data_IF_082897801178
#
_entry.id   IF_082897801178
#
_cell.length_a   1.000
_cell.length_b   1.000
_cell.length_c   1.000
_cell.angle_alpha   90.00
_cell.angle_beta   90.00
_cell.angle_gamma   90.00
#
_symmetry.space_group_name_H-M   'P 1'
#
loop_
_entity.id
_entity.type
_entity.pdbx_description
1 polymer ?
#
# COMPACT_ATOMS: atom_id res chain seq x y z
N UNK A 1 -17.27 37.81 30.26
CA UNK A 1 -16.83 37.07 30.57
C UNK A 1 -17.94 35.84 30.87
N UNK A 2 -17.08 34.80 30.05
CA UNK A 2 -15.95 33.90 30.30
C UNK A 2 -16.04 32.82 29.71
N UNK A 3 -14.70 32.79 28.93
CA UNK A 3 -14.13 31.23 27.85
C UNK A 3 -14.46 30.43 28.60
N UNK A 4 -13.93 29.21 27.53
CA UNK A 4 -13.03 28.13 27.38
C UNK A 4 -13.78 27.02 28.05
N UNK A 5 -13.94 25.54 27.40
CA UNK A 5 -12.93 24.40 27.41
C UNK A 5 -13.32 23.48 25.95
N UNK A 6 -12.86 23.55 25.12
CA UNK A 6 -11.98 22.77 24.98
C UNK A 6 -11.67 20.97 24.76
N UNK A 7 -11.05 20.65 23.84
CA UNK A 7 -11.19 19.12 23.79
C UNK A 7 -11.73 18.53 22.26
N UNK A 8 -11.40 18.28 21.11
CA UNK A 8 -10.24 17.95 20.85
C UNK A 8 -10.05 17.48 18.91
N UNK A 9 -9.18 18.34 18.44
CA UNK A 9 -8.88 17.69 17.42
C UNK A 9 -7.79 16.63 17.74
N UNK A 10 -7.59 15.53 17.25
CA UNK A 10 -6.77 15.14 15.98
C UNK A 10 -7.57 14.45 14.96
N UNK A 11 -7.58 14.43 13.67
CA UNK A 11 -7.02 13.51 12.77
C UNK A 11 -7.34 13.77 11.36
N UNK A 12 -6.71 14.82 10.42
CA UNK A 12 -6.76 14.91 8.93
C UNK A 12 -6.20 14.19 8.00
N UNK A 13 -6.93 13.87 7.45
CA UNK A 13 -6.47 13.15 6.06
C UNK A 13 -6.65 11.42 5.89
N UNK A 14 -8.33 11.25 6.34
CA UNK A 14 -8.99 10.72 5.46
C UNK A 14 -9.21 11.21 3.73
N UNK A 15 -8.50 11.38 2.91
CA UNK A 15 -9.05 12.25 1.52
C UNK A 15 -10.20 11.06 1.35
N UNK A 16 -11.42 11.71 1.67
CA UNK A 16 -12.58 11.07 0.59
C UNK A 16 -11.97 10.90 -0.71
N UNK A 17 -11.99 9.56 -1.16
CA UNK A 17 -12.41 9.05 -2.47
C UNK A 17 -13.42 8.27 -2.16
N UNK A 18 -14.76 8.74 -2.12
CA UNK A 18 -16.03 7.82 -2.15
C UNK A 18 -16.31 7.86 -3.01
N UNK A 19 -16.10 6.33 -3.86
CA UNK A 19 -16.86 5.99 -4.94
C UNK A 19 -17.05 4.35 -4.57
N UNK A 20 -18.18 4.16 -4.15
CA UNK A 20 -18.12 2.90 -3.48
C UNK A 20 -19.31 1.80 -4.49
N UNK A 21 -18.82 1.63 -5.68
CA UNK A 21 -19.35 0.79 -6.72
C UNK A 21 -18.59 0.00 -7.42
N UNK A 22 -17.93 -1.20 -6.81
CA UNK A 22 -17.24 -2.33 -7.42
C UNK A 22 -15.46 -2.26 -6.83
N UNK A 23 -15.31 -1.63 -5.67
CA UNK A 23 -13.91 -1.80 -5.47
C UNK A 23 -13.77 -3.47 -4.32
N UNK A 24 -13.15 -3.91 -4.93
CA UNK A 24 -13.38 -5.31 -3.84
C UNK A 24 -12.72 -4.77 -2.79
N UNK A 25 -12.89 -5.35 -1.47
CA UNK A 25 -12.40 -4.83 0.05
C UNK A 25 -10.95 -5.32 0.62
N UNK A 26 -10.40 -6.39 -0.41
CA UNK A 26 -9.21 -6.65 0.21
C UNK A 26 -8.71 -5.44 -1.32
N UNK A 27 -8.92 -4.74 -2.26
CA UNK A 27 -8.61 -4.06 -2.98
C UNK A 27 -8.08 -2.91 -2.29
N UNK A 28 -9.14 -2.00 -1.66
CA UNK A 28 -9.22 -0.87 -0.88
C UNK A 28 -8.54 -1.36 0.31
N UNK A 29 -7.93 -2.59 0.80
CA UNK A 29 -6.93 -2.57 1.85
C UNK A 29 -5.70 -2.40 1.33
N UNK A 30 -5.09 -2.68 0.50
CA UNK A 30 -3.98 -3.03 -0.50
C UNK A 30 -3.82 -1.14 -0.81
N UNK A 31 -4.38 -0.67 -1.72
CA UNK A 31 -4.80 0.79 -1.41
C UNK A 31 -4.15 1.96 -0.47
N UNK A 32 -4.80 1.57 0.42
CA UNK A 32 -4.85 2.25 2.40
C UNK A 32 -3.83 1.90 2.37
N UNK A 33 -2.61 0.65 2.70
CA UNK A 33 -1.79 0.30 2.97
C UNK A 33 -0.37 1.01 2.04
N UNK A 34 0.18 2.15 2.79
CA UNK A 34 1.41 2.57 2.90
C UNK A 34 2.30 1.82 2.78
N UNK A 35 3.19 1.96 1.70
CA UNK A 35 4.52 0.98 2.11
C UNK A 35 5.68 2.28 1.61
N UNK A 36 6.60 2.34 2.93
CA UNK A 36 8.11 3.06 2.86
C UNK A 36 8.84 2.15 1.83
N UNK A 37 9.20 2.39 0.70
CA UNK A 37 9.93 1.13 0.13
C UNK A 37 11.16 2.02 0.18
N UNK A 38 12.52 1.37 0.96
CA UNK A 38 13.57 1.84 0.40
C UNK A 38 14.41 1.70 -0.04
N UNK A 39 14.23 1.71 -1.54
CA UNK A 39 14.56 1.64 -3.14
C UNK A 39 14.63 3.48 -3.49
N UNK A 40 16.09 3.41 -3.90
CA UNK A 40 16.61 4.70 -4.45
C UNK A 40 15.66 5.44 -5.43
N UNK A 41 15.06 4.39 -6.49
CA UNK A 41 14.15 4.56 -7.26
C UNK A 41 12.56 5.48 -6.43
N UNK A 42 12.52 5.36 -5.79
CA UNK A 42 11.51 5.96 -4.95
C UNK A 42 11.30 6.45 -3.86
N UNK A 43 12.63 7.39 -3.69
CA UNK A 43 12.98 8.57 -3.27
C UNK A 43 12.83 8.41 -1.01
N UNK A 44 12.26 7.52 -0.70
CA UNK A 44 11.76 7.15 0.01
C UNK A 44 10.69 7.78 0.89
N UNK A 45 9.68 7.97 -0.55
CA UNK A 45 8.40 8.46 -0.49
C UNK A 45 7.20 7.20 -0.18
N UNK A 46 6.00 6.99 0.69
CA UNK A 46 5.31 6.24 0.91
C UNK A 46 4.36 6.13 -0.59
N UNK A 47 4.73 4.17 -1.06
CA UNK A 47 3.68 4.04 -1.93
C UNK A 47 2.49 3.38 -1.45
N UNK A 48 1.51 2.99 -2.27
CA UNK A 48 0.69 2.30 -2.01
C UNK A 48 0.89 1.38 -2.23
N UNK A 49 0.63 -0.19 -1.53
CA UNK A 49 0.91 -1.35 -1.62
C UNK A 49 0.36 -1.80 -2.89
N UNK A 50 -0.78 -1.63 -3.03
CA UNK A 50 -1.67 -1.69 -4.47
C UNK A 50 -0.40 -0.95 -6.13
N UNK A 51 -0.28 -0.24 -5.97
CA UNK A 51 0.31 0.83 -6.56
C UNK A 51 1.69 -0.38 -7.05
N UNK A 52 2.36 -0.58 -6.64
CA UNK A 52 3.70 -1.17 -6.31
C UNK A 52 3.47 -2.60 -6.98
N UNK A 53 2.28 -3.16 -6.57
CA UNK A 53 1.70 -4.57 -6.97
C UNK A 53 1.24 -4.65 -8.80
N UNK A 54 0.36 -3.56 -9.14
CA UNK A 54 0.00 -2.94 -10.49
C UNK A 54 1.24 -2.72 -11.27
N UNK A 55 2.23 -2.25 -10.33
CA UNK A 55 3.49 -1.13 -11.40
C UNK A 55 4.75 -2.45 -12.00
N UNK A 56 5.34 -2.12 -12.84
CA UNK A 56 6.11 -3.19 -13.71
C UNK A 56 6.99 -3.88 -12.48
N UNK A 57 6.98 -3.61 -11.28
CA UNK A 57 8.15 -3.87 -10.06
C UNK A 57 7.89 -5.71 -10.23
N UNK A 58 6.90 -5.76 -10.45
CA UNK A 58 5.84 -7.37 -9.91
C UNK A 58 5.61 -7.82 -11.31
N UNK A 59 5.66 -9.19 -11.66
CA UNK A 59 5.25 -9.64 -12.92
C UNK A 59 4.08 -10.01 -12.93
N UNK A 60 3.26 -10.34 -13.55
CA UNK A 60 1.64 -10.29 -13.63
C UNK A 60 1.67 -11.51 -12.96
N UNK A 61 2.47 -12.76 -13.45
CA UNK A 61 2.22 -14.02 -12.43
C UNK A 61 2.31 -13.80 -10.97
N UNK A 62 3.09 -13.37 -10.82
CA UNK A 62 3.74 -13.02 -8.81
C UNK A 62 2.43 -12.36 -8.71
N UNK A 63 1.93 -11.24 -9.15
CA UNK A 63 0.98 -10.38 -8.90
C UNK A 63 -0.36 -11.30 -8.75
N UNK A 64 -0.50 -11.96 -9.48
CA UNK A 64 -1.85 -12.83 -9.59
C UNK A 64 -1.61 -14.13 -8.40
N UNK A 65 -0.81 -14.71 -8.11
CA UNK A 65 -0.30 -15.37 -7.16
C UNK A 65 -0.65 -14.62 -5.88
N UNK A 66 0.09 -13.48 -5.44
CA UNK A 66 -0.14 -13.07 -4.49
C UNK A 66 -1.58 -12.31 -3.81
N UNK A 67 -2.26 -12.14 -4.95
CA UNK A 67 -3.98 -11.84 -4.75
C UNK A 67 -4.79 -12.60 -4.41
N UNK A 68 -4.34 -14.02 -5.49
CA UNK A 68 -4.94 -15.26 -5.04
C UNK A 68 -5.20 -16.02 -3.59
N UNK A 69 -3.44 -16.14 -3.40
CA UNK A 69 -3.41 -16.45 -1.85
C UNK A 69 -3.62 -15.13 -0.47
N UNK A 70 -3.23 -14.24 -1.21
CA UNK A 70 -4.48 -13.20 -0.04
C UNK A 70 -5.82 -13.26 0.04
N UNK A 71 -6.72 -13.37 -1.12
CA UNK A 71 -8.38 -13.84 -1.47
C UNK A 71 -8.22 -15.02 -0.60
N UNK A 72 -7.39 -16.10 -0.79
CA UNK A 72 -7.95 -17.10 -0.22
C UNK A 72 -7.45 -16.79 0.97
N UNK A 73 -7.03 -16.28 1.56
CA UNK A 73 -6.83 -16.08 3.06
C UNK A 73 -5.46 -16.68 4.05
N UNK A 74 -4.30 -16.71 2.59
CA UNK A 74 -3.30 -17.72 3.30
C UNK A 74 -2.35 -16.65 2.88
N UNK A 75 -2.40 -15.64 2.76
CA UNK A 75 -1.09 -14.46 3.06
C UNK A 75 -1.82 -13.54 3.88
N UNK A 76 -1.52 -12.85 5.08
CA UNK A 76 -1.65 -11.58 5.53
C UNK A 76 -1.40 -10.50 4.89
N UNK A 77 -1.53 -9.25 4.71
CA UNK A 77 -1.31 -8.04 4.63
C UNK A 77 -0.55 -7.90 5.02
N UNK A 78 0.43 -7.89 5.82
CA UNK A 78 1.60 -7.55 6.65
C UNK A 78 3.40 -8.72 5.43
N UNK A 79 2.24 -9.96 5.20
CA UNK A 79 3.11 -10.98 4.01
C UNK A 79 3.15 -10.55 2.64
N UNK A 80 2.04 -9.89 2.40
CA UNK A 80 1.99 -9.27 1.06
C UNK A 80 2.68 -8.19 1.08
N UNK A 81 2.98 -6.93 1.95
CA UNK A 81 3.95 -5.78 1.79
C UNK A 81 5.07 -6.60 1.99
N UNK A 82 5.58 -7.51 3.01
CA UNK A 82 6.83 -7.56 3.21
C UNK A 82 7.22 -8.10 1.54
N UNK A 83 6.55 -9.55 1.04
CA UNK A 83 6.67 -10.00 -0.19
C UNK A 83 7.32 -8.72 -1.47
N UNK A 84 5.91 -7.62 -1.79
CA UNK A 84 5.60 -6.50 -2.02
C UNK A 84 7.28 -5.72 -2.06
N UNK A 85 7.64 -5.77 -0.64
CA UNK A 85 8.82 -4.47 -0.44
C UNK A 85 10.02 -4.96 -1.06
N UNK A 86 10.29 -6.57 -0.86
CA UNK A 86 11.20 -7.47 -0.86
C UNK A 86 11.66 -7.52 -2.52
N UNK A 87 10.46 -7.39 -3.08
CA UNK A 87 10.72 -7.94 -4.93
C UNK A 87 11.02 -6.19 -5.58
N UNK A 88 10.59 -5.06 -5.28
CA UNK A 88 10.72 -3.55 -5.29
C UNK A 88 12.03 -3.75 -5.07
N UNK A 89 12.18 -3.92 -3.46
CA UNK A 89 13.91 -3.22 -3.51
C UNK A 89 15.00 -4.39 -4.68
N UNK A 90 14.32 -5.40 -4.39
CA UNK A 90 15.17 -6.36 -5.37
C UNK A 90 15.24 -5.73 -6.81
N UNK A 91 13.97 -4.94 -7.53
CA UNK A 91 13.98 -4.43 -8.85
C UNK A 91 14.87 -3.58 -8.80
N UNK A 92 14.71 -2.61 -8.15
CA UNK A 92 15.03 -1.30 -7.73
C UNK A 92 16.70 -1.06 -7.80
N UNK A 93 17.35 -2.57 -6.97
CA UNK A 93 18.73 -2.90 -6.87
C UNK A 93 19.25 -2.67 -8.26
N UNK A 94 18.72 -3.71 -9.36
CA UNK A 94 19.08 -4.36 -10.70
C UNK A 94 19.03 -3.71 -11.58
N UNK A 95 18.31 -2.16 -11.30
CA UNK A 95 18.25 -1.11 -12.08
C UNK A 95 19.25 0.28 -11.67
N UNK A 96 19.92 -0.14 -10.68
CA UNK A 96 20.90 1.02 -10.51
C UNK A 96 22.62 0.38 -11.10
N UNK A 97 22.45 -0.94 -11.54
CA UNK A 97 23.83 -1.48 -12.48
C UNK A 97 23.77 -1.42 -13.41
#
# INVERSE_FOLDING_TARGET
ITVKSSNQDPVTAAREGDNPLKEEPWETTLKTTKIRVQAAEFGGHEVSLWDLLQSRFIPEESREELLELYRAGELSLEQVRTVVSTIVSRAAAARAE
#
